data_IF_004117598020
#
_entry.id   IF_004117598020
#
_cell.length_a   1.000
_cell.length_b   1.000
_cell.length_c   1.000
_cell.angle_alpha   90.00
_cell.angle_beta   90.00
_cell.angle_gamma   90.00
#
_symmetry.space_group_name_H-M   'P 1'
#
loop_
_entity.id
_entity.type
_entity.pdbx_description
1 polymer ?
#
# COMPACT_ATOMS: atom_id res chain seq x y z
N UNK A 1 -1.00 31.59 -8.74
CA UNK A 1 -0.30 30.34 -8.33
C UNK A 1 -1.70 28.92 -7.72
N UNK A 2 -1.71 27.85 -8.70
CA UNK A 2 -3.29 26.77 -8.69
C UNK A 2 -2.69 26.10 -7.03
N UNK A 3 -3.74 26.50 -6.27
CA UNK A 3 -3.63 25.79 -4.95
C UNK A 3 -3.07 24.06 -4.89
N UNK A 4 -1.94 23.82 -4.13
CA UNK A 4 -1.70 22.38 -3.92
C UNK A 4 -2.58 21.61 -3.45
N UNK A 5 -2.14 20.29 -3.99
CA UNK A 5 -3.29 19.01 -3.64
C UNK A 5 -3.14 19.51 -2.07
N UNK A 6 -4.46 18.88 -1.07
CA UNK A 6 -5.34 18.67 0.15
C UNK A 6 -4.11 17.64 0.69
N UNK A 7 -2.90 18.24 1.37
CA UNK A 7 -1.75 16.97 1.91
C UNK A 7 -0.53 17.02 1.08
N UNK A 8 0.02 17.90 0.47
CA UNK A 8 1.02 18.30 -0.05
C UNK A 8 1.59 19.42 0.49
N UNK A 9 3.05 19.56 1.19
CA UNK A 9 3.31 20.76 1.54
C UNK A 9 5.06 20.89 1.79
N UNK A 10 5.26 21.90 0.54
CA UNK A 10 6.83 22.31 0.56
C UNK A 10 7.47 22.30 1.72
N UNK A 11 7.36 23.15 2.44
CA UNK A 11 8.25 22.95 4.05
C UNK A 11 8.04 21.38 4.57
N UNK A 12 7.61 20.09 3.92
CA UNK A 12 7.21 19.23 5.11
C UNK A 12 8.47 17.99 4.41
N UNK A 13 8.68 18.79 3.10
CA UNK A 13 9.62 17.85 1.90
C UNK A 13 10.89 17.52 2.51
N UNK A 14 11.75 18.56 3.58
CA UNK A 14 13.19 18.21 4.17
C UNK A 14 13.02 17.59 5.31
N UNK A 15 12.09 17.78 5.73
CA UNK A 15 11.39 16.78 7.39
C UNK A 15 11.68 15.39 6.48
N UNK A 16 10.79 15.31 5.49
CA UNK A 16 10.32 13.10 5.34
C UNK A 16 11.06 13.18 4.70
N UNK A 17 12.45 13.72 3.95
CA UNK A 17 13.36 13.30 3.20
C UNK A 17 14.55 12.97 4.46
N UNK A 18 14.56 13.98 5.19
CA UNK A 18 15.13 13.60 6.58
C UNK A 18 15.07 11.94 7.67
N UNK A 19 13.30 12.18 7.59
CA UNK A 19 12.86 10.94 8.33
C UNK A 19 12.89 9.26 7.30
N UNK A 20 12.76 9.38 6.09
CA UNK A 20 13.59 8.24 4.95
C UNK A 20 14.73 7.88 5.11
N UNK A 21 15.87 8.90 5.37
CA UNK A 21 17.32 8.39 5.56
C UNK A 21 17.45 8.24 6.73
N UNK A 22 16.46 7.97 7.54
CA UNK A 22 16.73 7.66 9.04
C UNK A 22 17.55 8.69 10.15
N UNK A 23 18.17 9.84 9.67
CA UNK A 23 18.58 11.21 10.03
C UNK A 23 17.24 12.10 10.86
N UNK A 24 16.91 11.13 11.93
CA UNK A 24 16.12 11.56 12.86
C UNK A 24 16.17 12.98 14.00
N UNK A 25 17.31 13.18 14.24
CA UNK A 25 17.94 14.35 14.65
C UNK A 25 17.79 15.62 14.08
N UNK A 26 18.48 15.51 12.78
CA UNK A 26 18.31 16.37 11.61
C UNK A 26 16.74 17.05 11.65
N UNK A 27 15.90 15.68 11.52
CA UNK A 27 14.25 15.86 11.08
C UNK A 27 13.72 16.22 12.07
N UNK A 28 13.92 15.98 13.60
CA UNK A 28 13.33 17.04 14.69
C UNK A 28 13.76 18.73 14.88
N UNK A 29 15.32 18.72 14.53
CA UNK A 29 15.40 20.29 14.11
C UNK A 29 14.80 20.99 13.65
N UNK A 30 14.51 20.05 12.05
CA UNK A 30 13.97 21.15 11.08
C UNK A 30 12.72 21.06 11.61
N UNK A 31 11.49 20.04 12.33
CA UNK A 31 10.65 19.98 12.40
C UNK A 31 10.54 21.30 13.78
N UNK A 32 11.53 21.46 14.54
CA UNK A 32 11.42 22.35 15.87
C UNK A 32 11.35 23.69 15.84
N UNK A 33 12.47 24.04 14.11
CA UNK A 33 12.59 25.35 13.99
C UNK A 33 11.19 25.98 13.16
N UNK A 34 11.17 24.96 12.02
CA UNK A 34 9.61 25.52 11.89
C UNK A 34 8.27 25.47 12.51
N UNK A 35 8.06 24.87 13.60
CA UNK A 35 7.18 25.08 14.38
C UNK A 35 7.50 26.08 15.42
N UNK A 36 8.45 26.66 15.60
CA UNK A 36 9.36 28.01 16.44
C UNK A 36 9.12 29.43 15.41
N UNK A 37 8.79 28.74 14.03
CA UNK A 37 8.28 30.19 13.14
C UNK A 37 7.23 30.55 13.15
N UNK A 38 6.02 29.70 13.86
CA UNK A 38 4.41 29.66 13.68
C UNK A 38 4.15 29.80 12.25
N UNK A 39 5.03 29.49 11.34
CA UNK A 39 4.11 29.40 10.16
C UNK A 39 4.21 27.80 9.82
N UNK A 40 4.11 26.99 10.41
CA UNK A 40 4.42 25.75 10.69
C UNK A 40 2.37 25.10 9.54
N UNK A 41 2.61 24.79 8.19
CA UNK A 41 1.15 24.26 7.43
C UNK A 41 0.63 22.73 8.29
N UNK A 42 -0.69 22.55 8.43
CA UNK A 42 -0.97 21.99 8.53
C UNK A 42 -0.55 19.80 8.59
N UNK A 43 -0.04 19.98 7.46
CA UNK A 43 1.29 18.68 6.97
C UNK A 43 2.03 18.56 8.51
N UNK A 44 3.01 19.62 8.73
CA UNK A 44 4.12 19.91 9.42
C UNK A 44 3.59 19.45 10.76
N UNK A 45 2.33 20.16 11.51
CA UNK A 45 1.66 20.05 12.31
C UNK A 45 1.36 18.37 12.42
N UNK A 46 0.72 17.84 11.46
CA UNK A 46 0.47 16.54 11.25
C UNK A 46 1.52 15.59 11.61
N UNK A 47 2.96 15.55 11.02
CA UNK A 47 4.43 15.02 11.38
C UNK A 47 4.86 15.65 12.46
N UNK A 48 4.53 16.64 12.89
CA UNK A 48 4.88 16.52 14.44
C UNK A 48 4.33 15.77 15.45
N UNK A 49 2.81 15.85 15.43
CA UNK A 49 1.47 14.51 16.46
C UNK A 49 2.09 13.20 16.23
N UNK A 50 2.70 12.62 14.64
CA UNK A 50 2.89 11.86 14.64
C UNK A 50 4.21 11.35 15.05
N UNK A 51 5.11 11.96 15.26
CA UNK A 51 6.34 12.10 16.07
C UNK A 51 6.49 11.98 17.38
N UNK A 52 5.89 13.00 17.85
CA UNK A 52 5.60 13.33 19.63
C UNK A 52 4.85 11.84 19.98
N UNK A 53 3.68 11.23 19.18
CA UNK A 53 2.68 10.26 19.66
C UNK A 53 2.33 9.49 18.30
N UNK A 54 3.45 8.32 18.39
CA UNK A 54 2.72 7.80 16.76
C UNK A 54 1.64 6.90 17.22
N UNK A 55 0.99 7.40 16.14
CA UNK A 55 -0.30 6.88 15.97
C UNK A 55 -0.56 5.06 16.21
N UNK A 56 -1.35 4.23 17.16
CA UNK A 56 -0.96 3.16 17.82
C UNK A 56 -1.31 2.42 16.11
N UNK A 57 -0.40 1.44 15.56
CA UNK A 57 -0.32 1.12 14.70
C UNK A 57 -1.43 -0.58 15.10
N UNK A 58 -2.46 -1.00 14.49
CA UNK A 58 -3.42 -1.39 14.40
C UNK A 58 -2.32 -3.26 15.00
N UNK A 59 -2.55 -3.63 15.90
CA UNK A 59 -2.20 -4.87 16.53
C UNK A 59 -2.91 -5.90 15.91
N UNK A 60 -1.92 -6.90 15.47
CA UNK A 60 -2.11 -8.19 14.58
C UNK A 60 -1.13 -8.60 13.47
N UNK A 61 -1.44 -9.68 13.38
CA UNK A 61 -0.12 -9.91 12.09
C UNK A 61 -1.08 -9.97 10.91
N UNK A 62 -0.40 -8.95 9.95
CA UNK A 62 -0.61 -8.76 8.71
C UNK A 62 -1.12 -10.04 7.97
N UNK A 63 -2.41 -10.44 7.72
CA UNK A 63 -2.30 -11.84 6.76
C UNK A 63 -1.40 -12.22 5.79
N UNK A 64 -0.48 -12.74 5.79
CA UNK A 64 0.06 -13.75 4.84
C UNK A 64 -0.56 -14.02 3.26
N UNK A 65 -0.44 -13.10 2.30
CA UNK A 65 -1.04 -13.46 0.95
C UNK A 65 -0.81 -15.24 0.84
N UNK A 66 -2.06 -15.42 -0.16
CA UNK A 66 -2.71 -16.86 -0.49
C UNK A 66 -0.71 -17.23 -1.47
N UNK A 67 -0.49 -18.28 -0.62
CA UNK A 67 0.96 -19.09 -1.72
C UNK A 67 0.10 -19.31 -2.98
N UNK A 68 1.10 -18.63 -4.14
CA UNK A 68 1.11 -18.50 -5.34
C UNK A 68 -0.05 -18.19 -5.98
N UNK A 69 -0.12 -17.09 -5.54
CA UNK A 69 -1.28 -15.85 -5.63
C UNK A 69 -1.04 -15.28 -7.00
N UNK A 70 -0.23 -14.77 -7.33
CA UNK A 70 0.37 -14.20 -8.98
C UNK A 70 0.46 -15.44 -9.91
N UNK A 71 1.01 -16.55 -9.81
CA UNK A 71 0.70 -17.29 -10.38
C UNK A 71 -0.82 -18.34 -11.07
N UNK A 72 -1.45 -18.24 -9.93
CA UNK A 72 -2.46 -18.73 -9.96
C UNK A 72 -3.58 -17.62 -10.70
N UNK A 73 -3.83 -16.25 -10.47
CA UNK A 73 -4.19 -15.23 -11.09
C UNK A 73 -4.11 -14.77 -12.28
N UNK A 74 -2.58 -15.28 -12.39
CA UNK A 74 -2.49 -14.82 -14.11
C UNK A 74 -2.89 -15.65 -14.89
N UNK A 75 -2.62 -17.35 -14.45
CA UNK A 75 -3.26 -18.54 -15.06
C UNK A 75 -4.75 -18.24 -15.47
N UNK A 76 -5.39 -18.07 -14.26
CA UNK A 76 -6.88 -18.19 -14.16
C UNK A 76 -7.63 -17.02 -15.41
N UNK A 77 -6.76 -15.48 -14.98
CA UNK A 77 -6.86 -14.50 -16.32
C UNK A 77 -6.64 -15.09 -17.58
N UNK A 78 -5.78 -15.49 -17.89
CA UNK A 78 -5.18 -16.25 -19.31
C UNK A 78 -6.09 -16.93 -19.89
N UNK A 79 -6.62 -18.09 -18.76
CA UNK A 79 -7.73 -18.65 -19.57
C UNK A 79 -9.19 -18.19 -20.05
N UNK A 80 -9.46 -17.24 -18.46
CA UNK A 80 -10.62 -16.55 -19.03
C UNK A 80 -10.29 -15.66 -20.33
N UNK A 81 -9.23 -15.00 -20.89
CA UNK A 81 -9.20 -14.19 -21.60
C UNK A 81 -9.39 -15.39 -23.37
N UNK A 82 -8.92 -16.42 -22.97
CA UNK A 82 -8.80 -17.72 -24.17
C UNK A 82 -10.57 -18.54 -24.24
N UNK A 83 -11.56 -17.45 -23.89
CA UNK A 83 -13.02 -18.43 -23.21
C UNK A 83 -13.35 -18.97 -22.75
N UNK A 84 -12.10 -19.70 -21.65
CA UNK A 84 -12.31 -21.05 -20.97
C UNK A 84 -13.59 -20.08 -19.63
N UNK A 85 -14.85 -20.91 -19.62
CA UNK A 85 -15.65 -20.88 -18.88
C UNK A 85 -14.97 -20.60 -17.37
N UNK A 86 -15.94 -19.75 -16.43
CA UNK A 86 -15.18 -19.86 -15.09
C UNK A 86 -15.06 -21.65 -14.28
N UNK A 87 -16.16 -21.91 -14.38
CA UNK A 87 -16.22 -23.45 -13.79
C UNK A 87 -14.84 -24.27 -14.42
N UNK A 88 -14.71 -24.37 -15.00
CA UNK A 88 -13.43 -25.12 -15.95
C UNK A 88 -12.18 -24.64 -15.82
N UNK A 89 -12.11 -23.32 -15.33
CA UNK A 89 -11.01 -22.25 -15.58
C UNK A 89 -10.65 -22.74 -13.60
N UNK A 90 -11.71 -22.86 -13.16
CA UNK A 90 -11.46 -23.15 -11.41
C UNK A 90 -10.78 -24.70 -11.35
N UNK A 91 -11.70 -25.50 -12.11
CA UNK A 91 -11.48 -27.10 -11.85
C UNK A 91 -10.07 -27.18 -12.74
N UNK A 92 -9.64 -26.45 -13.58
CA UNK A 92 -7.80 -26.95 -13.78
C UNK A 92 -7.13 -26.35 -13.06
N UNK A 93 -7.55 -24.78 -12.61
CA UNK A 93 -6.76 -24.39 -11.68
C UNK A 93 -6.35 -24.97 -10.26
N UNK A 94 -7.27 -25.94 -9.89
CA UNK A 94 -7.73 -26.44 -8.44
C UNK A 94 -6.12 -27.83 -8.69
N UNK A 95 -6.32 -28.47 -10.45
CA UNK A 95 -5.63 -29.21 -10.21
C UNK A 95 -4.59 -29.49 -10.41
N UNK A 96 -4.48 -28.12 -11.41
CA UNK A 96 -2.94 -27.79 -11.69
C UNK A 96 -1.71 -27.56 -10.43
N UNK A 97 -2.38 -26.83 -9.17
CA UNK A 97 -1.82 -26.23 -8.29
C UNK A 97 -1.94 -26.91 -6.48
N UNK A 98 -2.87 -27.88 -6.99
CA UNK A 98 -3.57 -29.18 -6.29
C UNK A 98 -4.05 -28.46 -4.61
N UNK A 99 -4.82 -27.74 -4.89
CA UNK A 99 -5.36 -26.49 -3.95
C UNK A 99 -6.84 -27.13 -3.85
N UNK A 100 -7.43 -26.36 -2.80
CA UNK A 100 -8.86 -26.39 -2.46
C UNK A 100 -9.43 -25.10 -3.80
N UNK A 101 -10.72 -25.08 -4.21
CA UNK A 101 -11.33 -24.20 -5.08
C UNK A 101 -11.34 -22.84 -4.12
N UNK A 102 -11.56 -22.92 -2.72
CA UNK A 102 -11.33 -21.44 -1.82
C UNK A 102 -10.17 -20.70 -1.95
N UNK A 103 -9.30 -22.01 -1.90
CA UNK A 103 -7.96 -21.41 -1.75
C UNK A 103 -7.43 -20.45 -3.25
N UNK A 104 -7.65 -21.17 -4.31
CA UNK A 104 -7.55 -20.63 -5.67
C UNK A 104 -8.52 -19.36 -5.89
N UNK A 105 -9.52 -19.22 -5.55
CA UNK A 105 -11.04 -18.16 -5.26
C UNK A 105 -9.88 -17.36 -4.73
N UNK A 106 -9.12 -17.79 -3.27
CA UNK A 106 -8.82 -16.50 -2.73
C UNK A 106 -7.34 -15.98 -3.21
N UNK A 107 -6.69 -16.89 -3.84
CA UNK A 107 -5.42 -16.08 -4.51
C UNK A 107 -5.90 -15.12 -5.75
N UNK A 108 -6.83 -15.92 -6.81
CA UNK A 108 -7.38 -15.21 -7.46
C UNK A 108 -8.01 -13.50 -7.31
N UNK A 109 -8.93 -13.38 -6.53
CA UNK A 109 -9.30 -12.29 -5.86
C UNK A 109 -8.37 -11.54 -5.21
N UNK A 110 -6.98 -11.93 -4.81
CA UNK A 110 -5.82 -11.06 -4.40
C UNK A 110 -4.87 -10.61 -5.32
N UNK A 111 -5.11 -11.51 -6.37
CA UNK A 111 -4.42 -10.97 -7.42
C UNK A 111 -5.46 -9.54 -8.26
N UNK A 112 -6.29 -9.76 -8.50
CA UNK A 112 -7.53 -9.02 -9.35
C UNK A 112 -7.49 -7.22 -8.43
N UNK A 113 -7.16 -7.74 -6.91
CA UNK A 113 -7.04 -6.27 -6.27
C UNK A 113 -5.84 -5.48 -6.78
N UNK A 114 -4.61 -6.66 -6.77
CA UNK A 114 -3.80 -5.89 -6.70
C UNK A 114 -3.41 -5.48 -8.09
N UNK A 115 -3.53 -6.13 -8.97
CA UNK A 115 -3.76 -5.48 -10.58
C UNK A 115 -5.23 -4.16 -10.61
N UNK A 116 -6.02 -4.13 -9.39
CA UNK A 116 -6.85 -2.70 -9.49
C UNK A 116 -5.96 -1.88 -9.18
N UNK A 117 -5.66 -1.85 -8.15
CA UNK A 117 -4.55 -1.26 -6.93
C UNK A 117 -3.55 -0.50 -8.16
N UNK A 118 -2.80 -1.54 -8.98
CA UNK A 118 -1.76 -1.14 -9.67
C UNK A 118 -2.36 0.02 -11.11
N UNK A 119 -3.81 -0.13 -11.85
CA UNK A 119 -3.98 0.17 -12.60
C UNK A 119 -4.93 1.72 -12.41
N UNK A 120 -4.76 1.98 -10.86
CA UNK A 120 -5.24 3.35 -9.96
C UNK A 120 -4.23 4.47 -9.85
N UNK A 121 -2.75 4.03 -9.80
CA UNK A 121 -1.54 4.96 -9.54
C UNK A 121 -1.12 4.83 -10.63
#
# INVERSE_FOLDING_TARGET
>A
MAPLPKGFSLQAIPIESALSEGRIEDAKTLLIDLLRSGKAGAVVQRLAADMLKPSKRPRGRTRALPRHWIDIGEQFNGLRNDGVRYEEAMRRMTEKFGYSETHVRGAVATYDRAKEDQDRE
#
